data_IF_980284192419
#
_entry.id   IF_980284192419
#
_cell.length_a   1.000
_cell.length_b   1.000
_cell.length_c   1.000
_cell.angle_alpha   90.00
_cell.angle_beta   90.00
_cell.angle_gamma   90.00
#
_symmetry.space_group_name_H-M   'P 1'
#
loop_
_entity.id
_entity.type
_entity.pdbx_description
1 polymer ?
#
# COMPACT_ATOMS: atom_id res chain seq x y z
N UNK A 1 -24.78 20.40 -7.62
CA UNK A 1 -23.95 21.61 -6.95
C UNK A 1 -22.34 20.10 -7.38
N UNK A 2 -21.60 20.78 -7.95
CA UNK A 2 -20.27 19.73 -8.18
C UNK A 2 -19.25 20.10 -7.11
N UNK A 3 -19.09 19.30 -6.03
CA UNK A 3 -17.57 19.31 -5.30
C UNK A 3 -16.34 19.16 -5.50
N UNK A 4 -15.75 20.06 -6.53
CA UNK A 4 -14.20 19.64 -6.59
C UNK A 4 -13.34 19.72 -5.55
N UNK A 5 -13.09 18.25 -5.52
CA UNK A 5 -11.81 17.41 -4.48
C UNK A 5 -10.59 17.22 -5.72
N UNK A 6 -10.14 18.51 -6.42
CA UNK A 6 -9.12 17.82 -7.14
C UNK A 6 -8.02 19.46 -7.32
N UNK A 7 -7.43 19.33 -5.88
CA UNK A 7 -6.00 20.08 -6.09
C UNK A 7 -5.26 19.70 -4.83
N UNK A 8 -5.83 18.63 -3.90
CA UNK A 8 -4.56 18.53 -3.05
C UNK A 8 -3.70 17.42 -2.87
N UNK A 9 -4.44 16.46 -4.15
CA UNK A 9 -3.65 15.43 -4.87
C UNK A 9 -2.17 14.83 -5.61
N UNK A 10 -2.06 16.58 -6.48
CA UNK A 10 -1.67 16.48 -7.24
C UNK A 10 0.24 16.53 -6.80
N UNK A 11 0.37 17.38 -5.48
CA UNK A 11 1.73 17.41 -4.81
C UNK A 11 2.33 16.03 -4.05
N UNK A 12 1.71 15.25 -4.44
CA UNK A 12 2.16 14.01 -3.36
C UNK A 12 2.37 12.96 -4.21
N UNK A 13 1.73 12.84 -5.68
CA UNK A 13 1.66 12.10 -6.93
C UNK A 13 3.07 11.81 -7.35
N UNK A 14 3.82 12.42 -7.48
CA UNK A 14 5.73 12.31 -8.09
C UNK A 14 6.44 11.37 -6.94
N UNK A 15 5.87 10.90 -5.94
CA UNK A 15 7.62 10.15 -4.67
C UNK A 15 6.77 8.79 -5.14
N UNK A 16 7.79 8.39 -5.54
CA UNK A 16 7.38 7.15 -5.47
C UNK A 16 7.58 6.11 -4.50
N UNK A 17 7.18 5.24 -3.79
CA UNK A 17 6.88 4.20 -2.27
C UNK A 17 8.15 3.42 -3.50
N UNK A 18 8.61 2.39 -2.56
CA UNK A 18 9.12 0.83 -2.89
C UNK A 18 8.61 0.20 -1.83
N UNK A 19 7.83 -0.99 -1.94
CA UNK A 19 7.17 -1.69 -1.38
C UNK A 19 8.07 -2.78 -0.63
N UNK A 20 8.43 -2.58 0.49
CA UNK A 20 9.00 -3.96 1.06
C UNK A 20 9.22 -4.70 1.36
N UNK A 21 7.75 -5.06 1.96
CA UNK A 21 7.25 -6.13 2.30
C UNK A 21 5.55 -6.20 2.17
N UNK A 22 4.96 -7.15 2.10
CA UNK A 22 3.31 -7.65 2.25
C UNK A 22 3.06 -8.65 3.11
N UNK A 23 2.10 -8.39 3.98
CA UNK A 23 1.83 -9.37 5.12
C UNK A 23 0.40 -9.41 5.48
N UNK A 24 -0.28 -10.66 6.13
CA UNK A 24 -1.42 -9.77 6.06
C UNK A 24 -1.86 -9.11 7.75
N UNK A 25 -3.18 -8.24 7.70
CA UNK A 25 -3.52 -7.03 8.49
C UNK A 25 -3.89 -7.59 9.35
N UNK A 26 -3.41 -8.25 10.18
CA UNK A 26 -3.67 -8.94 11.83
C UNK A 26 -3.21 -8.32 12.60
N UNK A 27 -4.52 -7.53 13.44
CA UNK A 27 -4.60 -6.21 14.17
C UNK A 27 -3.82 -6.58 15.01
N UNK A 28 -2.72 -7.24 15.63
CA UNK A 28 -1.76 -7.75 16.56
C UNK A 28 -1.00 -8.66 16.41
N UNK A 29 -0.21 -8.41 15.37
CA UNK A 29 1.10 -9.06 14.30
C UNK A 29 1.98 -8.86 15.75
N UNK A 30 2.16 -10.10 16.52
CA UNK A 30 3.79 -9.62 17.30
C UNK A 30 4.89 -9.33 16.65
N UNK A 31 6.16 -8.52 17.02
CA UNK A 31 7.29 -8.71 16.03
C UNK A 31 7.89 -10.00 16.73
N UNK A 32 7.51 -10.55 15.11
CA UNK A 32 8.59 -11.84 14.91
C UNK A 32 7.93 -12.51 13.97
N UNK A 33 6.55 -12.70 13.93
CA UNK A 33 6.01 -13.30 13.25
C UNK A 33 4.48 -12.94 12.80
N UNK A 34 4.98 -12.10 11.32
CA UNK A 34 3.92 -11.88 10.36
C UNK A 34 3.56 -12.99 9.43
N UNK A 35 2.63 -13.21 9.17
CA UNK A 35 2.72 -14.34 8.22
C UNK A 35 2.71 -13.47 6.67
N UNK A 36 3.20 -14.22 6.06
CA UNK A 36 3.76 -13.30 4.81
C UNK A 36 2.33 -13.63 4.05
N UNK A 37 2.42 -12.52 2.76
CA UNK A 37 1.85 -12.64 1.80
C UNK A 37 2.10 -14.27 1.04
N UNK A 38 0.88 -14.80 0.32
CA UNK A 38 0.74 -15.27 -0.57
C UNK A 38 1.94 -14.98 -1.83
N UNK A 39 2.75 -15.70 -2.29
CA UNK A 39 3.59 -15.40 -3.39
C UNK A 39 3.12 -14.27 -4.40
N UNK A 40 1.73 -14.75 -5.17
CA UNK A 40 0.98 -13.62 -6.03
C UNK A 40 0.61 -12.55 -5.69
N UNK A 41 0.87 -12.03 -4.51
CA UNK A 41 0.37 -10.11 -3.91
C UNK A 41 1.40 -10.24 -3.59
N UNK A 42 2.82 -10.82 -2.98
CA UNK A 42 4.31 -10.38 -2.93
C UNK A 42 4.93 -9.61 -4.23
N UNK A 43 4.45 -11.11 -5.25
CA UNK A 43 4.81 -10.63 -6.54
C UNK A 43 4.52 -9.61 -7.02
N UNK A 44 3.25 -9.01 -7.28
CA UNK A 44 2.87 -8.17 -7.42
C UNK A 44 2.65 -6.72 -6.93
N UNK A 45 3.13 -6.73 -5.45
CA UNK A 45 3.73 -5.62 -4.70
C UNK A 45 4.99 -4.95 -4.23
N UNK A 46 5.57 -6.44 -3.70
CA UNK A 46 6.96 -6.52 -3.18
C UNK A 46 8.23 -6.26 -3.79
N UNK A 47 9.34 -5.42 -3.83
CA UNK A 47 10.41 -4.77 -4.56
C UNK A 47 9.85 -4.09 -5.37
N UNK A 48 8.88 -3.36 -5.68
CA UNK A 48 8.15 -2.46 -6.57
C UNK A 48 8.10 -1.53 -6.20
N UNK A 49 8.63 -0.24 -7.02
CA UNK A 49 7.96 1.12 -6.65
C UNK A 49 6.93 1.79 -7.30
N UNK A 50 5.93 1.84 -6.66
CA UNK A 50 4.48 3.06 -6.95
C UNK A 50 4.41 4.22 -6.40
N UNK A 51 3.85 4.85 -6.99
CA UNK A 51 3.11 6.27 -6.43
C UNK A 51 1.75 5.98 -5.96
N UNK A 52 1.38 6.71 -5.17
CA UNK A 52 0.34 6.70 -4.20
C UNK A 52 -1.08 6.41 -5.11
N UNK A 53 -1.14 6.85 -5.82
CA UNK A 53 -2.32 6.69 -7.00
C UNK A 53 -2.12 5.92 -7.58
N UNK A 54 -0.78 5.11 -7.76
CA UNK A 54 -1.23 3.84 -8.05
C UNK A 54 -1.33 2.56 -7.56
N UNK A 55 -1.03 2.78 -6.50
CA UNK A 55 -1.61 1.77 -5.64
C UNK A 55 -3.43 1.53 -5.12
N UNK A 56 -3.68 2.86 -5.07
CA UNK A 56 -5.42 3.43 -5.04
C UNK A 56 -5.82 2.56 -6.10
N UNK A 57 -5.15 2.73 -7.57
CA UNK A 57 -5.76 2.13 -8.75
C UNK A 57 -5.79 1.10 -8.70
N UNK A 58 -4.49 0.33 -8.00
CA UNK A 58 -4.64 -1.46 -7.93
C UNK A 58 -5.57 -2.08 -6.46
N UNK A 59 -6.05 -1.25 -6.10
CA UNK A 59 -7.04 -1.43 -4.99
C UNK A 59 -6.44 -1.26 -3.56
N UNK A 60 -5.56 -0.74 -3.81
CA UNK A 60 -4.88 -0.49 -2.14
C UNK A 60 -5.03 0.32 -1.50
N UNK A 61 -5.53 1.05 -0.16
CA UNK A 61 -6.16 1.80 0.33
C UNK A 61 -5.04 2.78 1.50
N UNK A 62 -4.96 3.54 1.32
CA UNK A 62 -4.08 4.38 2.22
C UNK A 62 -4.89 4.69 3.23
N UNK A 63 -4.74 4.84 4.65
CA UNK A 63 -4.84 5.05 5.36
C UNK A 63 -3.80 5.62 6.47
N UNK A 64 -3.95 7.16 7.04
CA UNK A 64 -2.80 6.90 8.47
C UNK A 64 -1.48 6.65 8.16
N UNK A 65 -0.85 6.59 6.96
CA UNK A 65 0.24 6.51 6.65
C UNK A 65 0.36 4.68 6.86
N UNK A 66 -0.69 3.95 6.97
CA UNK A 66 -0.46 2.37 6.35
C UNK A 66 -1.14 1.94 5.07
N UNK A 67 -0.86 1.46 4.39
CA UNK A 67 -1.54 0.16 2.80
C UNK A 67 -1.92 -0.30 2.90
N UNK A 68 -2.87 -0.57 2.97
CA UNK A 68 -4.16 -1.90 3.11
C UNK A 68 -4.47 -2.24 1.28
N UNK A 69 -4.46 -3.37 1.19
CA UNK A 69 -4.70 -4.37 -0.24
C UNK A 69 -5.87 -5.20 0.03
N UNK A 70 -6.86 -5.07 0.07
CA UNK A 70 -8.15 -6.31 0.48
C UNK A 70 -7.83 -7.41 -0.58
N UNK A 71 -7.54 -9.01 -0.47
CA UNK A 71 -7.47 -9.65 -1.68
C UNK A 71 -7.83 -11.54 -1.01
N UNK A 72 -8.30 -12.44 -1.50
CA UNK A 72 -8.32 -13.61 -1.01
C UNK A 72 -8.99 -13.39 0.20
N UNK A 73 -9.83 -12.66 0.56
CA UNK A 73 -10.89 -12.45 1.63
C UNK A 73 -10.19 -11.31 2.72
N UNK A 74 -9.29 -11.61 2.56
CA UNK A 74 -8.10 -11.02 3.64
C UNK A 74 -7.80 -9.30 3.45
N UNK A 75 -7.47 -8.78 4.35
CA UNK A 75 -6.59 -7.51 3.89
C UNK A 75 -4.88 -7.83 4.08
N UNK A 76 -4.09 -7.28 3.60
CA UNK A 76 -3.08 -7.39 3.12
C UNK A 76 -2.34 -5.81 3.30
N UNK A 77 -1.70 -5.84 4.94
CA UNK A 77 -0.51 -4.62 4.87
C UNK A 77 0.26 -4.73 3.85
N UNK A 78 0.89 -3.57 3.43
CA UNK A 78 1.74 -3.31 2.30
C UNK A 78 2.57 -2.31 2.97
N UNK A 79 4.05 -2.70 3.17
CA UNK A 79 5.18 -1.86 4.15
C UNK A 79 5.68 -1.00 2.58
N UNK A 80 5.60 0.20 2.99
CA UNK A 80 6.25 1.39 2.07
C UNK A 80 7.40 2.08 2.82
N UNK A 81 8.42 1.63 1.84
CA UNK A 81 9.82 2.11 2.03
C UNK A 81 9.51 3.90 2.00
N UNK A 82 10.38 4.72 2.49
CA UNK A 82 10.66 6.55 2.26
C UNK A 82 10.58 6.76 0.89
N UNK A 83 10.03 7.68 0.52
CA UNK A 83 10.13 8.04 -1.09
C UNK A 83 11.33 8.31 -1.65
N UNK A 84 11.53 7.67 -3.03
CA UNK A 84 12.90 7.98 -3.44
C UNK A 84 12.95 9.16 -4.12
N UNK A 85 13.82 9.77 -3.76
CA UNK A 85 14.00 11.31 -4.34
C UNK A 85 13.89 11.58 -5.93
#
# INVERSE_FOLDING_TARGET
MTVLFGAAAARGAMRRYRVQAVFEAIGGARPGERPAAPPEIAERFEGRAFTLLELEQRGVRIAGGRAVYTALARDWLLELSPPIR
#
